data_IF_182460757328
#
_entry.id   IF_182460757328
#
_cell.length_a   1.000
_cell.length_b   1.000
_cell.length_c   1.000
_cell.angle_alpha   90.00
_cell.angle_beta   90.00
_cell.angle_gamma   90.00
#
_symmetry.space_group_name_H-M   'P 1'
#
loop_
_entity.id
_entity.type
_entity.pdbx_description
1 polymer ?
#
# COMPACT_ATOMS: atom_id res chain seq x y z
N UNK A 1 -13.61 30.22 35.14
CA UNK A 1 -12.53 29.16 35.20
C UNK A 1 -12.83 27.80 34.72
N UNK A 2 -14.25 27.76 34.37
CA UNK A 2 -15.22 26.28 34.02
C UNK A 2 -15.05 25.92 32.36
N UNK A 3 -14.74 26.45 31.13
CA UNK A 3 -14.57 26.06 30.51
C UNK A 3 -13.81 25.14 29.53
N UNK A 4 -12.20 25.51 30.23
CA UNK A 4 -11.44 24.56 29.99
C UNK A 4 -11.65 23.67 29.93
N UNK A 5 -12.09 22.57 31.09
CA UNK A 5 -12.17 21.30 31.10
C UNK A 5 -12.67 20.92 30.21
N UNK A 6 -14.62 21.92 29.67
CA UNK A 6 -15.02 21.40 28.79
C UNK A 6 -14.39 21.07 27.39
N UNK A 7 -13.84 22.29 27.02
CA UNK A 7 -13.41 22.09 25.70
C UNK A 7 -11.91 20.46 25.62
N UNK A 8 -11.32 20.70 26.79
CA UNK A 8 -10.36 19.80 26.56
C UNK A 8 -11.06 18.14 26.55
N UNK A 9 -12.05 17.92 27.31
CA UNK A 9 -13.01 16.85 27.32
C UNK A 9 -13.67 16.51 26.18
N UNK A 10 -14.34 17.75 25.38
CA UNK A 10 -14.36 17.52 23.89
C UNK A 10 -12.92 16.90 22.72
N UNK A 11 -12.68 17.70 22.89
CA UNK A 11 -10.74 17.42 21.91
C UNK A 11 -10.43 16.11 22.22
N UNK A 12 -10.64 15.20 23.39
CA UNK A 12 -10.06 13.71 23.80
C UNK A 12 -11.30 13.04 23.30
N UNK A 13 -12.72 13.21 22.97
CA UNK A 13 -13.64 12.62 22.56
C UNK A 13 -13.49 12.48 20.82
N UNK A 14 -12.96 13.94 20.48
CA UNK A 14 -13.13 13.79 19.06
C UNK A 14 -12.04 13.18 18.36
N UNK A 15 -10.61 13.25 19.50
CA UNK A 15 -9.42 12.39 19.17
C UNK A 15 -9.55 11.10 19.18
N UNK A 16 -10.05 10.38 20.28
CA UNK A 16 -10.48 9.31 20.29
C UNK A 16 -11.44 8.63 19.51
N UNK A 17 -12.43 9.10 19.10
CA UNK A 17 -13.29 8.65 17.81
C UNK A 17 -12.50 8.78 16.43
N UNK A 18 -11.78 10.10 16.17
CA UNK A 18 -10.86 9.81 14.72
C UNK A 18 -9.98 8.69 14.76
N UNK A 19 -9.30 8.33 15.69
CA UNK A 19 -8.62 7.25 16.09
C UNK A 19 -8.87 5.97 15.75
N UNK A 20 -10.29 5.76 16.43
CA UNK A 20 -10.61 4.52 16.33
C UNK A 20 -11.00 4.35 15.03
N UNK A 21 -11.64 5.52 14.40
CA UNK A 21 -12.06 5.09 13.20
C UNK A 21 -11.00 4.97 11.81
N UNK A 22 -9.96 5.67 12.40
CA UNK A 22 -8.66 5.23 11.47
C UNK A 22 -8.40 3.81 12.01
N UNK A 23 -8.14 2.80 12.75
CA UNK A 23 -8.20 2.01 12.56
C UNK A 23 -8.91 0.16 11.97
N UNK A 24 -10.43 1.15 11.75
CA UNK A 24 -10.59 0.54 10.60
C UNK A 24 -10.55 0.87 9.38
N UNK A 25 -10.56 1.83 9.44
CA UNK A 25 -10.61 2.25 7.73
C UNK A 25 -9.31 2.57 6.43
N UNK A 26 -8.20 2.87 7.58
CA UNK A 26 -6.94 2.84 6.81
C UNK A 26 -6.54 1.07 6.74
N UNK A 27 -6.81 -0.16 7.51
CA UNK A 27 -6.53 -1.38 6.83
C UNK A 27 -7.49 -1.62 5.55
N UNK A 28 -8.40 -1.28 5.59
CA UNK A 28 -9.50 -1.47 4.62
C UNK A 28 -8.97 -0.47 3.42
N UNK A 29 -8.79 0.50 3.38
CA UNK A 29 -7.90 1.02 2.27
C UNK A 29 -7.18 0.41 1.98
N UNK A 30 -6.36 -0.04 2.70
CA UNK A 30 -4.59 -0.57 1.88
C UNK A 30 -4.97 -1.40 1.47
N UNK A 31 -5.78 -3.01 1.86
CA UNK A 31 -6.61 -3.92 1.81
C UNK A 31 -7.03 -4.09 0.00
N UNK A 32 -7.72 -2.64 -0.15
CA UNK A 32 -8.42 -2.05 -1.45
C UNK A 32 -7.41 -1.93 -2.26
N UNK A 33 -6.63 -0.81 -1.96
CA UNK A 33 -5.34 -0.42 -2.79
C UNK A 33 -4.62 -1.84 -3.12
N UNK A 34 -4.40 -2.54 -2.50
CA UNK A 34 -3.48 -3.85 -2.59
C UNK A 34 -4.08 -4.55 -3.55
N UNK A 35 -5.03 -4.86 -3.85
CA UNK A 35 -5.91 -5.64 -4.64
C UNK A 35 -6.25 -5.32 -6.15
N UNK A 36 -6.28 -3.62 -5.98
CA UNK A 36 -6.26 -2.62 -7.16
C UNK A 36 -4.70 -2.78 -7.78
N UNK A 37 -3.72 -2.49 -6.68
CA UNK A 37 -2.22 -2.61 -7.28
C UNK A 37 -1.98 -4.30 -8.03
N UNK A 38 -2.60 -5.30 -7.79
CA UNK A 38 -2.27 -6.20 -8.20
C UNK A 38 -2.91 -6.37 -9.65
N UNK A 39 -4.17 -5.69 -9.85
CA UNK A 39 -4.60 -5.52 -10.94
C UNK A 39 -3.81 -4.74 -12.13
N UNK A 40 -3.34 -3.68 -11.74
CA UNK A 40 -2.67 -2.25 -12.31
C UNK A 40 -1.26 -3.33 -12.53
N UNK A 41 -0.51 -3.93 -12.03
CA UNK A 41 0.64 -5.09 -12.24
C UNK A 41 0.53 -5.99 -13.43
N UNK A 42 -0.45 -6.88 -12.51
CA UNK A 42 -1.10 -8.07 -13.91
C UNK A 42 -1.34 -7.24 -15.63
N UNK A 43 -1.73 -6.12 -15.43
CA UNK A 43 -1.75 -5.30 -16.63
C UNK A 43 0.00 -5.14 -17.15
N UNK A 44 0.34 -4.57 -16.79
CA UNK A 44 1.78 -4.12 -17.05
C UNK A 44 2.66 -5.42 -17.20
N UNK A 45 2.23 -6.09 -16.54
CA UNK A 45 2.86 -7.91 -17.09
C UNK A 45 2.70 -8.03 -18.61
N UNK A 46 1.00 -8.18 -18.75
CA UNK A 46 0.34 -8.30 -19.54
C UNK A 46 0.66 -7.38 -20.87
N UNK A 47 1.42 -6.45 -21.14
CA UNK A 47 1.91 -5.39 -21.81
C UNK A 47 2.95 -5.62 -21.78
N UNK A 48 3.84 -6.24 -21.39
CA UNK A 48 4.91 -6.96 -21.04
C UNK A 48 5.40 -8.07 -22.35
N UNK A 49 4.88 -8.86 -21.53
CA UNK A 49 4.82 -10.70 -22.13
C UNK A 49 4.02 -10.89 -23.02
N UNK A 50 2.84 -10.62 -23.22
CA UNK A 50 1.94 -10.45 -23.88
C UNK A 50 1.38 -11.58 -23.64
N UNK A 51 0.78 -12.36 -24.53
CA UNK A 51 -0.70 -13.59 -24.15
C UNK A 51 0.37 -15.01 -23.30
N UNK A 52 1.80 -15.02 -23.21
CA UNK A 52 2.79 -16.23 -22.88
C UNK A 52 2.69 -15.94 -21.24
N UNK A 53 2.03 -15.48 -20.61
CA UNK A 53 1.68 -14.98 -19.15
C UNK A 53 0.77 -16.14 -17.91
N UNK A 54 0.79 -16.22 -16.95
CA UNK A 54 0.17 -17.17 -16.40
C UNK A 54 -1.35 -16.74 -16.15
N UNK A 55 -1.81 -15.90 -16.24
CA UNK A 55 -2.76 -14.98 -16.30
C UNK A 55 -3.21 -14.26 -14.62
N UNK A 56 -4.26 -13.74 -14.37
CA UNK A 56 -4.55 -12.62 -12.80
C UNK A 56 -4.25 -13.85 -11.65
N UNK A 57 -4.76 -15.14 -11.68
CA UNK A 57 -5.21 -15.86 -10.57
C UNK A 57 -3.66 -16.21 -9.91
N UNK A 58 -2.40 -16.06 -10.84
CA UNK A 58 -0.83 -16.69 -10.53
C UNK A 58 -0.33 -15.17 -10.03
N UNK A 59 -0.76 -14.03 -10.76
CA UNK A 59 -0.05 -12.66 -10.22
C UNK A 59 -1.00 -12.29 -8.66
N UNK A 60 -2.03 -13.28 -8.69
CA UNK A 60 -2.94 -13.06 -7.44
C UNK A 60 -2.17 -13.44 -6.04
N UNK A 61 -2.25 -14.96 -6.52
CA UNK A 61 -1.41 -15.70 -5.71
C UNK A 61 -0.01 -15.53 -5.43
N UNK A 62 0.82 -14.73 -6.26
CA UNK A 62 2.41 -14.50 -5.61
C UNK A 62 1.99 -13.31 -5.07
N UNK A 63 1.75 -12.49 -5.15
CA UNK A 63 1.31 -11.00 -4.43
C UNK A 63 0.97 -11.21 -3.17
N UNK A 64 -0.02 -12.23 -3.07
CA UNK A 64 -0.70 -12.34 -1.86
C UNK A 64 0.80 -13.29 -0.58
N UNK A 65 1.17 -13.72 -1.26
CA UNK A 65 2.02 -14.73 -0.54
C UNK A 65 3.61 -13.68 -0.48
N UNK A 66 4.05 -12.95 -1.05
CA UNK A 66 4.70 -11.99 -0.87
C UNK A 66 4.74 -10.55 -0.05
N UNK A 67 3.75 -10.49 0.29
CA UNK A 67 3.02 -9.10 1.25
C UNK A 67 2.22 -9.80 2.21
N UNK A 68 1.49 -11.01 2.41
CA UNK A 68 1.07 -11.12 3.10
C UNK A 68 1.73 -11.77 4.79
N UNK A 69 2.64 -12.37 4.56
CA UNK A 69 3.36 -12.75 5.52
C UNK A 69 4.37 -11.44 6.04
N UNK A 70 5.34 -10.89 5.21
CA UNK A 70 6.03 -10.03 5.76
C UNK A 70 5.45 -8.74 6.79
N UNK A 71 4.08 -8.49 5.64
CA UNK A 71 3.26 -7.16 6.23
C UNK A 71 2.93 -7.41 7.68
N UNK A 72 2.95 -8.70 8.20
CA UNK A 72 2.23 -9.00 9.29
C UNK A 72 3.84 -8.76 10.44
N UNK A 73 4.40 -8.50 10.32
CA UNK A 73 5.64 -8.13 11.14
C UNK A 73 5.88 -6.77 11.11
N UNK A 74 5.92 -5.68 10.22
CA UNK A 74 5.92 -4.41 9.95
C UNK A 74 5.47 -3.47 10.26
N UNK A 75 4.89 -3.70 11.67
CA UNK A 75 4.50 -2.88 12.76
C UNK A 75 6.13 -3.06 13.72
N UNK A 76 7.01 -4.03 13.64
CA UNK A 76 8.10 -3.40 14.09
C UNK A 76 9.30 -2.41 13.52
N UNK A 77 10.09 -1.56 13.71
CA UNK A 77 10.43 -0.58 12.64
C UNK A 77 11.18 -1.01 12.06
N UNK A 78 12.20 -1.87 12.59
CA UNK A 78 14.00 -2.38 12.06
C UNK A 78 13.32 -3.26 11.25
N UNK A 79 11.96 -3.97 11.35
CA UNK A 79 11.48 -5.60 10.91
C UNK A 79 10.81 -4.86 9.86
N UNK A 80 10.14 -3.89 9.61
CA UNK A 80 9.15 -3.08 8.46
C UNK A 80 9.75 -2.82 7.03
N UNK A 81 10.84 -2.10 7.89
CA UNK A 81 11.83 -1.85 6.67
C UNK A 81 12.47 -3.14 5.96
N UNK A 82 13.07 -4.34 6.83
CA UNK A 82 13.49 -5.57 5.98
C UNK A 82 12.71 -6.28 5.20
N UNK A 83 11.20 -6.09 5.96
CA UNK A 83 9.87 -6.40 5.18
C UNK A 83 9.51 -6.06 4.14
N UNK A 84 9.70 -4.28 3.51
CA UNK A 84 9.48 -3.90 2.31
C UNK A 84 10.50 -4.85 1.35
N UNK A 85 11.63 -4.68 1.83
CA UNK A 85 12.95 -4.90 0.86
C UNK A 85 12.36 -6.66 0.55
N UNK A 86 11.72 -7.48 1.58
CA UNK A 86 11.75 -8.49 1.42
C UNK A 86 10.45 -9.11 0.90
N UNK A 87 9.30 -7.97 0.98
CA UNK A 87 8.50 -8.22 -0.16
C UNK A 87 8.54 -7.69 -1.26
N UNK A 88 9.50 -7.15 -1.52
CA UNK A 88 10.08 -6.88 -3.42
C UNK A 88 10.88 -7.92 -3.67
N UNK A 89 11.72 -8.30 -3.05
CA UNK A 89 12.26 -9.63 -3.39
C UNK A 89 11.26 -11.18 -3.34
N UNK A 90 10.37 -11.44 -2.52
CA UNK A 90 9.57 -12.24 -3.07
C UNK A 90 8.80 -11.83 -3.79
N UNK A 91 8.12 -11.00 -4.13
CA UNK A 91 7.48 -10.46 -5.20
C UNK A 91 8.46 -11.00 -7.06
N UNK A 92 9.59 -10.06 -6.97
CA UNK A 92 9.96 -10.07 -8.48
C UNK A 92 10.40 -11.46 -8.58
N UNK A 93 10.86 -12.42 -7.68
CA UNK A 93 11.12 -13.76 -7.89
C UNK A 93 10.18 -14.69 -7.83
N UNK A 94 8.86 -14.59 -7.07
CA UNK A 94 7.82 -15.16 -7.09
C UNK A 94 7.38 -14.82 -9.06
N UNK A 95 6.85 -13.97 -8.75
CA UNK A 95 6.37 -13.29 -10.31
C UNK A 95 7.47 -13.89 -11.61
N UNK A 96 8.54 -13.47 -11.36
CA UNK A 96 9.41 -14.19 -12.35
C UNK A 96 8.88 -16.24 -13.05
N UNK A 97 9.29 -16.86 -11.95
CA UNK A 97 9.49 -17.97 -11.74
C UNK A 97 7.82 -18.71 -12.61
N UNK A 98 6.95 -17.46 -12.05
CA UNK A 98 5.45 -18.35 -12.70
C UNK A 98 5.42 -17.87 -13.64
N UNK A 99 5.13 -16.53 -14.41
CA UNK A 99 5.18 -16.12 -15.35
C UNK A 99 6.31 -16.34 -16.13
N UNK A 100 7.51 -16.83 -16.21
CA UNK A 100 8.34 -17.57 -16.76
C UNK A 100 9.21 -16.02 -17.93
N UNK A 101 9.04 -14.75 -17.13
CA UNK A 101 9.84 -13.03 -17.62
C UNK A 101 11.27 -13.78 -17.30
N UNK A 102 11.70 -12.53 -18.04
CA UNK A 102 13.32 -11.94 -17.50
C UNK A 102 12.97 -10.86 -16.49
N UNK A 103 14.28 -11.22 -15.76
CA UNK A 103 14.27 -10.53 -14.20
C UNK A 103 13.92 -8.63 -14.65
N UNK A 104 14.98 -8.66 -15.83
CA UNK A 104 14.26 -6.89 -16.03
C UNK A 104 13.25 -6.36 -16.50
N UNK A 105 12.35 -7.34 -17.32
CA UNK A 105 11.02 -6.53 -17.43
C UNK A 105 10.10 -6.39 -16.42
N UNK A 106 10.53 -7.43 -15.51
CA UNK A 106 9.34 -7.79 -14.22
C UNK A 106 9.83 -6.82 -13.09
N UNK A 107 11.27 -6.40 -13.48
CA UNK A 107 11.75 -4.92 -12.02
C UNK A 107 11.21 -3.66 -13.02
N UNK A 108 11.23 -3.85 -14.37
CA UNK A 108 10.60 -2.69 -14.64
C UNK A 108 8.71 -2.33 -14.70
N UNK A 109 8.34 -3.49 -14.38
CA UNK A 109 6.81 -3.70 -14.25
C UNK A 109 6.77 -3.02 -12.76
N UNK A 110 7.35 -3.95 -11.95
CA UNK A 110 7.24 -3.69 -10.48
C UNK A 110 7.61 -2.35 -10.04
N UNK A 111 8.81 -1.85 -10.61
CA UNK A 111 8.95 -0.31 -10.49
C UNK A 111 8.16 0.75 -11.11
N UNK A 112 7.77 0.65 -11.96
CA UNK A 112 6.51 1.20 -12.82
C UNK A 112 5.38 1.41 -11.42
N UNK A 113 5.01 0.68 -11.25
CA UNK A 113 3.46 0.66 -10.24
C UNK A 113 3.91 0.62 -8.88
N UNK A 114 5.81 0.49 -8.35
CA UNK A 114 6.10 1.42 -6.93
C UNK A 114 5.71 2.86 -7.11
N UNK A 115 6.90 3.39 -8.24
CA UNK A 115 6.28 4.73 -8.85
C UNK A 115 5.04 5.36 -8.80
N UNK A 116 4.05 4.42 -9.63
CA UNK A 116 2.83 4.86 -9.54
C UNK A 116 2.23 5.31 -8.15
N UNK A 117 2.13 4.40 -7.10
CA UNK A 117 1.96 3.99 -5.83
C UNK A 117 2.52 5.32 -5.00
N UNK A 118 3.05 5.33 -5.12
CA UNK A 118 4.14 6.91 -4.60
C UNK A 118 4.16 8.07 -4.98
N UNK A 119 3.60 8.75 -6.16
CA UNK A 119 3.11 9.55 -6.40
C UNK A 119 1.57 9.81 -6.53
N UNK A 120 0.65 8.68 -6.23
CA UNK A 120 -0.60 8.67 -5.97
C UNK A 120 -0.58 8.94 -4.07
N UNK A 121 0.06 8.40 -3.55
CA UNK A 121 0.71 8.60 -1.98
C UNK A 121 1.05 10.10 -1.71
N UNK A 122 1.90 10.79 -2.63
CA UNK A 122 2.25 12.28 -2.04
C UNK A 122 1.00 13.29 -2.71
N UNK A 123 -0.11 12.62 -3.74
CA UNK A 123 -0.89 13.44 -4.07
C UNK A 123 -1.81 13.81 -2.98
N UNK A 124 -1.87 12.36 -2.34
CA UNK A 124 -3.10 12.24 -1.29
C UNK A 124 -2.55 13.11 0.01
N UNK A 125 -1.27 12.90 -0.12
CA UNK A 125 -0.68 13.88 1.22
C UNK A 125 -0.75 15.12 1.26
N UNK A 126 -0.39 15.46 0.28
CA UNK A 126 -0.23 16.84 -0.41
C UNK A 126 -1.38 17.59 0.04
N UNK A 127 -3.03 17.13 -1.16
CA UNK A 127 -3.93 17.15 -0.76
C UNK A 127 -4.65 16.89 1.00
N UNK A 128 -4.74 16.26 1.65
CA UNK A 128 -4.65 16.21 2.71
C UNK A 128 -4.06 17.64 3.71
N UNK A 129 -2.88 17.64 3.59
CA UNK A 129 -2.38 19.06 4.27
C UNK A 129 -2.45 20.29 3.71
N UNK A 130 -3.14 20.42 2.47
CA UNK A 130 -3.77 21.64 1.65
C UNK A 130 -5.15 21.74 2.37
N UNK A 131 -6.13 20.66 2.53
CA UNK A 131 -7.25 20.37 3.48
C UNK A 131 -7.55 21.41 4.98
N UNK A 132 -6.25 20.51 5.78
CA UNK A 132 -5.94 20.75 6.68
C UNK A 132 -5.53 22.65 7.24
N UNK A 133 -4.90 22.80 6.29
CA UNK A 133 -4.47 24.37 6.06
C UNK A 133 -5.69 24.84 6.08
N UNK A 134 -6.47 24.74 4.90
CA UNK A 134 -7.58 25.48 4.80
C UNK A 134 -8.41 25.46 6.19
N UNK A 135 -8.69 24.32 7.00
CA UNK A 135 -9.55 24.12 8.08
C UNK A 135 -8.62 24.64 9.50
N UNK A 136 -7.94 25.08 9.69
CA UNK A 136 -6.95 25.57 10.80
C UNK A 136 -7.06 27.24 10.61
N UNK A 137 -6.92 27.87 9.00
CA UNK A 137 -7.01 29.32 9.31
C UNK A 137 -8.56 29.58 9.43
#
# INVERSE_FOLDING_TARGET
MASGSLDTGLLLRVLAIVLFASLVVLPVLFVAGFFVSVLILHALIRLIAGQDQKGLPATLRVSCYSVGAPVAVAWIPLAGILAVFYCFYLHTTGLKRVHRISTSRLLGATLILTTLLLVLAAVVTVYDYALIREVVK
#
